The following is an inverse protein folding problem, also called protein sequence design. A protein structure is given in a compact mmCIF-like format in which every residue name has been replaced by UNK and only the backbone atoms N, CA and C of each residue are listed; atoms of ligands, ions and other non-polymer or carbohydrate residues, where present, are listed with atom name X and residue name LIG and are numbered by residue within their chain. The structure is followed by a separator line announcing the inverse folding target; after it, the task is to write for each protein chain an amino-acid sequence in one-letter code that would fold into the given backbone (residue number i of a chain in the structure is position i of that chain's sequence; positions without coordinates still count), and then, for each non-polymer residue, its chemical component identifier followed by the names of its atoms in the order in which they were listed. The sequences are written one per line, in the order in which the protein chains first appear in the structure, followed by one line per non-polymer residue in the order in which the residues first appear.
data_IF_598239291961
#
_entry.id   IF_598239291961
#
_cell.length_a   1.000
_cell.length_b   1.000
_cell.length_c   1.000
_cell.angle_alpha   90.00
_cell.angle_beta   90.00
_cell.angle_gamma   90.00
#
_symmetry.space_group_name_H-M   'P 1'
#
loop_
_entity.id
_entity.type
_entity.pdbx_description
1 polymer ?
#
# COMPACT_ATOMS: atom_id res chain seq x y z
N UNK A 1 -24.00 -12.27 -45.50
CA UNK A 1 -22.75 -11.31 -45.14
C UNK A 1 -22.89 -11.38 -43.52
N UNK A 2 -23.77 -10.25 -43.35
CA UNK A 2 -23.60 -9.24 -42.43
C UNK A 2 -23.94 -10.26 -41.33
N UNK A 3 -25.25 -11.03 -41.49
CA UNK A 3 -25.57 -11.68 -40.16
C UNK A 3 -24.65 -12.78 -39.74
N UNK A 4 -23.46 -13.20 -40.22
CA UNK A 4 -22.71 -14.44 -40.00
C UNK A 4 -21.40 -13.67 -38.86
N UNK A 5 -21.27 -12.33 -39.28
CA UNK A 5 -20.55 -11.55 -38.58
C UNK A 5 -21.12 -10.77 -37.23
N UNK A 6 -22.32 -10.49 -37.04
CA UNK A 6 -23.29 -10.36 -36.44
C UNK A 6 -22.94 -11.44 -34.95
N UNK A 7 -22.94 -12.56 -35.46
CA UNK A 7 -23.36 -14.05 -34.72
C UNK A 7 -22.20 -14.06 -34.12
N UNK A 8 -20.81 -14.14 -34.61
CA UNK A 8 -19.84 -13.85 -34.45
C UNK A 8 -20.23 -12.76 -33.07
N UNK A 9 -19.81 -11.93 -33.88
CA UNK A 9 -19.87 -10.68 -32.21
C UNK A 9 -20.22 -10.82 -30.92
N UNK A 10 -21.79 -11.33 -31.20
CA UNK A 10 -22.45 -11.73 -30.24
C UNK A 10 -21.94 -13.23 -29.03
N UNK A 11 -21.36 -14.00 -29.87
CA UNK A 11 -20.61 -15.21 -28.91
C UNK A 11 -19.43 -14.60 -28.64
N UNK A 12 -18.87 -14.07 -28.98
CA UNK A 12 -17.22 -13.47 -28.29
C UNK A 12 -17.82 -12.18 -26.94
N UNK A 13 -18.86 -11.58 -27.13
CA UNK A 13 -19.60 -10.77 -26.03
C UNK A 13 -19.80 -12.01 -25.23
N UNK A 14 -20.68 -12.69 -25.39
CA UNK A 14 -21.01 -13.84 -24.68
C UNK A 14 -19.39 -14.59 -23.72
N UNK A 15 -18.96 -15.03 -24.41
CA UNK A 15 -17.62 -15.20 -23.55
C UNK A 15 -17.10 -14.38 -23.34
N UNK A 16 -16.54 -13.08 -23.72
CA UNK A 16 -15.71 -12.58 -22.86
C UNK A 16 -16.59 -11.83 -21.76
N UNK A 17 -18.35 -11.70 -21.41
CA UNK A 17 -18.72 -11.67 -20.00
C UNK A 17 -18.52 -13.25 -19.00
N UNK A 18 -18.49 -14.14 -19.52
CA UNK A 18 -18.15 -15.50 -19.25
C UNK A 18 -17.14 -15.10 -18.49
N UNK A 19 -15.75 -14.77 -19.07
CA UNK A 19 -14.18 -14.63 -18.46
C UNK A 19 -13.88 -13.91 -17.88
N UNK A 20 -15.63 -12.56 -17.73
CA UNK A 20 -15.41 -11.47 -16.68
C UNK A 20 -15.79 -12.27 -15.12
N UNK A 21 -16.92 -12.54 -15.10
CA UNK A 21 -17.75 -13.11 -14.09
C UNK A 21 -16.70 -14.09 -13.51
N UNK A 22 -16.19 -15.56 -14.35
CA UNK A 22 -14.94 -16.04 -13.61
C UNK A 22 -13.89 -15.63 -13.10
N UNK A 23 -13.55 -14.35 -13.91
CA UNK A 23 -12.10 -13.66 -13.58
C UNK A 23 -12.83 -12.92 -11.51
N UNK A 24 -14.21 -12.14 -11.74
CA UNK A 24 -14.55 -11.95 -10.44
C UNK A 24 -14.60 -13.13 -9.37
N UNK A 25 -15.26 -14.06 -9.79
CA UNK A 25 -15.20 -15.20 -8.86
C UNK A 25 -13.86 -15.75 -8.02
N UNK A 26 -12.62 -15.91 -9.48
CA UNK A 26 -11.16 -16.33 -9.09
C UNK A 26 -10.66 -15.00 -8.57
N UNK A 27 -11.22 -13.80 -8.37
CA UNK A 27 -10.33 -12.87 -7.00
C UNK A 27 -11.08 -12.56 -5.64
N UNK A 28 -12.18 -13.15 -5.67
CA UNK A 28 -13.26 -13.35 -4.52
C UNK A 28 -12.33 -14.48 -3.84
N UNK A 29 -12.04 -15.55 -4.66
CA UNK A 29 -11.55 -16.56 -3.88
C UNK A 29 -9.57 -16.32 -3.56
N UNK A 30 -9.09 -14.81 -4.07
CA UNK A 30 -7.68 -14.38 -3.68
C UNK A 30 -7.98 -12.95 -2.63
N UNK A 31 -7.96 -13.58 -1.40
CA UNK A 31 -8.12 -12.76 0.01
C UNK A 31 -7.46 -11.66 -0.40
N UNK A 32 -6.44 -11.80 -0.75
CA UNK A 32 -5.50 -10.34 -0.72
C UNK A 32 -5.94 -9.47 -1.48
N UNK A 33 -6.21 -9.48 -3.02
CA UNK A 33 -6.47 -9.24 -3.94
C UNK A 33 -7.45 -7.98 -3.72
N UNK A 34 -8.84 -8.67 -3.38
CA UNK A 34 -10.10 -7.72 -2.28
C UNK A 34 -9.30 -7.20 -0.85
N UNK A 35 -8.04 -7.27 -0.29
CA UNK A 35 -7.63 -6.67 0.65
C UNK A 35 -6.89 -5.24 0.15
N UNK A 36 -6.41 -5.31 -1.22
CA UNK A 36 -5.59 -3.90 -1.44
C UNK A 36 -6.80 -3.52 -2.26
N UNK A 37 -7.58 -3.87 -2.75
CA UNK A 37 -8.46 -3.22 -3.89
C UNK A 37 -8.71 -1.67 -3.36
N UNK A 38 -8.93 -1.28 -2.19
CA UNK A 38 -9.41 0.00 -1.74
C UNK A 38 -8.08 1.12 -1.86
N UNK A 39 -6.92 0.36 -1.24
CA UNK A 39 -5.71 1.02 -1.36
C UNK A 39 -5.14 1.48 -2.77
N UNK A 40 -5.15 0.62 -3.52
CA UNK A 40 -4.81 0.44 -5.08
C UNK A 40 -5.28 1.73 -5.75
N UNK A 41 -7.05 1.40 -5.28
CA UNK A 41 -8.02 2.88 -6.16
C UNK A 41 -7.74 4.25 -5.48
N UNK A 42 -7.09 4.78 -4.28
CA UNK A 42 -7.17 5.63 -3.70
C UNK A 42 -5.56 6.19 -4.10
N UNK A 43 -4.70 4.93 -4.56
CA UNK A 43 -3.46 5.51 -4.94
C UNK A 43 -3.50 5.60 -6.68
N UNK A 44 -4.27 5.10 -7.44
CA UNK A 44 -4.69 5.34 -8.90
C UNK A 44 -4.85 6.59 -9.33
N UNK A 45 -5.93 7.17 -8.22
CA UNK A 45 -6.42 8.49 -8.02
C UNK A 45 -5.89 9.16 -7.69
N UNK A 46 -5.05 9.39 -6.98
CA UNK A 46 -3.75 10.14 -6.50
C UNK A 46 -4.20 10.86 -5.02
N UNK A 47 -5.24 10.22 -4.06
CA UNK A 47 -5.65 10.65 -2.86
C UNK A 47 -4.75 9.75 -1.80
N UNK A 48 -3.61 10.46 -1.78
CA UNK A 48 -2.91 10.12 -0.62
C UNK A 48 -3.20 9.80 0.71
N UNK A 49 -4.32 10.86 0.77
CA UNK A 49 -4.91 10.70 2.45
C UNK A 49 -5.93 9.69 2.73
N UNK A 50 -6.39 9.03 1.50
CA UNK A 50 -7.12 8.41 1.84
C UNK A 50 -6.29 6.38 1.96
N UNK A 51 -5.42 6.90 1.00
CA UNK A 51 -4.82 5.95 0.63
C UNK A 51 -3.86 5.66 1.65
N UNK A 52 -3.43 6.50 2.73
CA UNK A 52 -2.46 6.14 4.13
C UNK A 52 -3.77 5.74 5.13
N UNK A 53 -4.95 6.25 5.35
CA UNK A 53 -5.86 5.80 5.75
C UNK A 53 -6.10 4.11 5.47
N UNK A 54 -6.30 3.89 4.23
CA UNK A 54 -6.28 2.09 3.57
C UNK A 54 -4.96 1.36 4.04
N UNK A 55 -4.28 1.97 3.95
CA UNK A 55 -2.51 1.54 4.36
C UNK A 55 -2.68 1.07 5.79
N UNK A 56 -3.40 1.98 6.96
CA UNK A 56 -3.30 1.45 8.47
C UNK A 56 -4.91 0.25 8.11
N UNK A 57 -5.26 0.59 7.80
CA UNK A 57 -6.62 -0.54 7.66
C UNK A 57 -6.05 -2.20 7.34
N UNK A 58 -5.38 -2.23 6.17
CA UNK A 58 -4.44 -3.65 5.27
C UNK A 58 -4.18 -3.85 6.79
N UNK A 59 -2.96 -3.20 7.58
CA UNK A 59 -2.25 -3.85 8.42
C UNK A 59 -2.74 -3.83 9.86
N UNK A 60 -4.23 -3.16 9.82
CA UNK A 60 -4.99 -3.94 11.26
C UNK A 60 -5.75 -5.07 10.82
N UNK A 61 -6.41 -5.35 9.54
CA UNK A 61 -7.23 -6.17 9.18
C UNK A 61 -6.38 -7.19 9.19
N UNK A 62 -4.54 -7.45 9.16
CA UNK A 62 -3.78 -8.45 8.92
C UNK A 62 -3.74 -8.51 10.31
N UNK A 63 -3.23 -8.21 10.93
CA UNK A 63 -2.76 -8.21 12.95
C UNK A 63 -3.95 -8.53 13.44
N UNK A 64 -5.37 -8.42 13.16
CA UNK A 64 -6.60 -8.44 13.41
C UNK A 64 -6.18 -8.01 15.12
N UNK A 65 -5.88 -6.61 14.83
CA UNK A 65 -5.40 -5.49 16.15
C UNK A 65 -6.72 -4.22 15.49
N UNK A 66 -6.95 -3.73 16.74
CA UNK A 66 -6.94 -2.06 16.89
C UNK A 66 -6.35 -0.91 16.48
N UNK A 67 -5.85 0.40 15.84
CA UNK A 67 -4.96 0.82 16.20
C UNK A 67 -4.39 1.31 17.38
N UNK A 68 -5.37 1.30 18.36
CA UNK A 68 -4.93 1.71 20.12
C UNK A 68 -4.08 0.62 20.60
N UNK A 69 -4.66 -0.51 19.77
CA UNK A 69 -4.11 -1.90 20.11
C UNK A 69 -2.84 -2.43 19.89
N UNK A 70 -2.11 -2.00 18.56
CA UNK A 70 -0.88 -2.33 18.30
C UNK A 70 0.29 -1.91 18.44
N UNK A 71 0.60 -3.28 18.71
CA UNK A 71 2.14 -3.00 19.44
C UNK A 71 3.75 -3.19 18.64
N UNK A 72 4.73 -2.46 18.82
CA UNK A 72 5.93 -2.93 18.72
C UNK A 72 6.09 -4.64 17.92
N UNK A 73 5.95 -5.40 19.01
CA UNK A 73 5.82 -6.57 18.84
C UNK A 73 4.84 -7.31 17.71
N UNK A 74 3.86 -6.82 17.37
CA UNK A 74 2.63 -6.99 16.37
C UNK A 74 3.46 -6.79 15.23
N UNK A 75 4.47 -5.70 14.80
CA UNK A 75 5.26 -5.19 13.55
C UNK A 75 6.36 -6.10 13.23
N UNK A 76 6.45 -7.02 14.49
CA UNK A 76 8.01 -7.72 14.06
C UNK A 76 7.37 -8.96 13.56
N UNK A 77 6.31 -9.75 14.06
CA UNK A 77 5.51 -10.81 13.64
C UNK A 77 4.46 -10.61 12.12
N UNK A 78 4.77 -9.22 11.71
CA UNK A 78 3.80 -8.74 10.52
C UNK A 78 4.18 -9.59 9.17
N UNK A 79 3.65 -10.01 8.59
CA UNK A 79 3.96 -10.85 7.64
C UNK A 79 4.79 -9.78 5.90
N UNK A 80 5.88 -10.54 6.27
CA UNK A 80 6.53 -9.94 4.90
C UNK A 80 6.30 -9.59 4.19
N UNK A 81 5.42 -10.78 3.21
CA UNK A 81 4.97 -10.46 2.13
C UNK A 81 3.77 -9.53 1.63
N UNK A 82 2.83 -9.26 2.72
CA UNK A 82 1.73 -8.45 3.23
C UNK A 82 2.51 -6.86 2.74
N UNK A 83 3.55 -6.57 3.64
CA UNK A 83 4.48 -5.45 3.56
C UNK A 83 4.85 -5.18 1.79
N UNK A 84 5.47 -6.09 1.34
CA UNK A 84 6.08 -6.24 -0.03
C UNK A 84 4.69 -5.59 -0.76
N UNK A 85 3.55 -6.14 -0.40
CA UNK A 85 3.07 -5.83 -1.69
C UNK A 85 2.02 -4.32 -1.26
N UNK A 86 1.87 -4.04 -0.26
CA UNK A 86 1.89 -2.33 0.02
C UNK A 86 2.70 -1.32 -0.29
N UNK A 87 3.76 -2.08 -0.19
CA UNK A 87 5.54 -1.02 -0.95
C UNK A 87 5.63 -0.36 -1.87
N UNK A 88 5.14 -2.09 -2.80
CA UNK A 88 5.34 -2.04 -4.33
C UNK A 88 3.69 -0.96 -4.98
N UNK A 89 2.82 -1.23 -4.01
CA UNK A 89 1.64 -0.27 -4.75
C UNK A 89 1.73 0.95 -4.39
N UNK A 90 2.95 1.40 -3.30
CA UNK A 90 3.10 3.23 -3.00
C UNK A 90 3.67 3.18 -4.28
N UNK A 91 4.89 2.51 -4.44
CA UNK A 91 6.26 2.83 -5.17
C UNK A 91 5.58 3.04 -6.54
N UNK A 92 4.94 2.04 -7.20
CA UNK A 92 4.32 2.39 -8.49
C UNK A 92 3.02 3.09 -8.85
N UNK A 93 2.36 3.85 -7.89
CA UNK A 93 1.34 4.34 -8.45
C UNK A 93 1.95 5.48 -7.70
N UNK A 94 2.68 6.29 -7.02
CA UNK A 94 3.43 7.22 -6.42
C UNK A 94 4.83 7.81 -7.52
N UNK A 95 5.25 7.04 -8.43
CA UNK A 95 6.42 7.49 -9.27
C UNK A 95 7.76 7.14 -8.90
N UNK A 96 7.71 6.24 -7.61
CA UNK A 96 8.79 6.36 -6.60
C UNK A 96 8.91 6.93 -5.59
N UNK A 97 7.73 7.52 -5.13
CA UNK A 97 8.05 8.78 -4.45
C UNK A 97 7.96 8.90 -3.39
N UNK A 98 6.85 7.65 -2.97
CA UNK A 98 6.33 7.02 -2.28
C UNK A 98 6.42 5.48 -1.41
N UNK A 99 6.76 4.69 -0.55
CA UNK A 99 7.29 3.61 0.34
C UNK A 99 7.82 3.55 1.09
N UNK A 100 7.58 1.90 1.76
CA UNK A 100 8.39 1.68 3.26
C UNK A 100 9.93 1.85 2.83
N UNK A 101 10.13 0.88 1.20
CA UNK A 101 11.66 0.88 0.89
C UNK A 101 12.07 2.52 0.88
N UNK A 102 11.28 3.24 0.33
CA UNK A 102 12.37 4.51 0.24
C UNK A 102 12.51 4.86 1.88
N UNK A 103 11.15 5.17 2.92
CA UNK A 103 12.19 5.30 3.67
C UNK A 103 12.37 4.84 4.88
N UNK A 104 12.89 3.48 4.27
CA UNK A 104 13.45 2.78 5.09
C UNK A 104 15.39 3.09 4.59
N UNK A 105 15.18 3.46 3.12
CA UNK A 105 16.57 3.79 2.34
C UNK A 105 17.40 5.21 2.80
N UNK A 106 15.89 5.80 2.93
CA UNK A 106 16.40 7.10 3.67
C UNK A 106 16.89 7.37 5.25
N UNK A 107 16.58 6.32 5.85
CA UNK A 107 16.98 6.04 7.18
C UNK A 107 18.45 5.54 7.23
N UNK A 108 18.56 4.60 6.37
CA UNK A 108 20.09 4.01 6.57
C UNK A 108 21.13 5.06 6.15
N UNK A 109 20.59 5.59 5.18
CA UNK A 109 21.75 6.73 4.52
C UNK A 109 22.17 7.74 5.66
N UNK A 110 21.51 7.93 7.03
CA UNK A 110 21.66 8.90 8.00
C UNK A 110 22.81 7.92 8.72
N UNK A 111 22.95 6.92 8.61
CA UNK A 111 23.21 5.80 9.52
C UNK A 111 21.99 5.10 10.32
N UNK A 112 21.37 4.73 10.10
CA UNK A 112 20.27 4.20 11.08
C UNK A 112 20.28 2.82 10.43
N UNK A 113 20.29 2.35 11.72
CA UNK A 113 20.48 1.07 12.08
C UNK A 113 19.43 0.08 12.93
N UNK A 114 19.10 -1.04 12.99
CA UNK A 114 18.48 -2.14 14.30
C UNK A 114 18.56 -1.14 15.68
N UNK A 115 19.88 -1.35 16.23
CA UNK A 115 20.29 -0.31 17.36
C UNK A 115 19.49 0.87 17.31
N UNK A 116 20.23 1.84 16.40
CA UNK A 116 19.36 3.16 16.43
C UNK A 116 18.11 3.38 16.31
N UNK A 117 17.53 1.93 15.62
CA UNK A 117 15.70 2.40 15.71
C UNK A 117 15.16 1.63 17.37
N UNK A 118 16.03 0.45 17.60
CA UNK A 118 15.65 0.34 19.32
C UNK A 118 15.91 1.44 20.51
N UNK A 119 17.24 1.68 20.46
CA UNK A 119 17.27 3.07 20.88
C UNK A 119 16.61 4.11 21.31
N UNK A 120 16.07 4.84 20.11
CA UNK A 120 14.93 5.64 19.89
C UNK A 120 15.92 6.58 19.40
N UNK A 121 16.63 6.45 18.56
CA UNK A 121 18.14 7.98 18.67
C UNK A 121 16.66 9.44 18.03
N UNK A 122 16.76 10.32 18.81
CA UNK A 122 16.17 11.45 18.75
C UNK A 122 16.71 12.17 17.81
N UNK A 123 17.63 12.34 17.38
CA UNK A 123 18.61 13.26 16.96
C UNK A 123 18.20 12.77 15.14
N UNK A 124 18.59 11.13 15.48
CA UNK A 124 18.65 10.59 13.90
C UNK A 124 16.89 10.42 13.29
N UNK A 125 16.31 10.31 14.58
CA UNK A 125 14.76 10.42 13.91
C UNK A 125 14.05 11.43 13.60
N UNK A 126 14.59 12.98 14.50
CA UNK A 126 14.40 14.28 13.49
C UNK A 126 14.96 14.87 12.17
N UNK A 127 16.63 14.05 12.08
CA UNK A 127 16.72 14.09 10.53
C UNK A 127 16.21 13.13 9.82
N UNK A 128 15.77 12.08 9.56
CA UNK A 128 14.71 11.26 8.98
C UNK A 128 13.55 12.04 8.78
N UNK A 129 13.29 12.64 9.87
CA UNK A 129 11.64 12.74 9.74
C UNK A 129 11.58 14.58 8.86
N UNK A 130 12.52 15.19 8.70
CA UNK A 130 12.93 16.29 7.94
C UNK A 130 13.33 16.15 6.55
N UNK A 131 13.94 14.84 6.22
CA UNK A 131 14.62 14.19 5.16
C UNK A 131 13.31 14.13 4.31
N UNK A 132 12.25 13.56 4.82
CA UNK A 132 10.66 13.17 4.73
C UNK A 132 9.66 13.86 4.44
N UNK A 133 9.97 15.42 4.72
CA UNK A 133 8.79 16.06 4.93
C UNK A 133 8.01 16.46 6.20
N UNK A 134 8.27 15.32 6.83
CA UNK A 134 6.86 14.69 8.14
C UNK A 134 7.40 15.90 9.26
N UNK A 135 8.70 16.39 8.88
CA UNK A 135 9.00 17.78 10.46
C UNK A 135 9.60 19.16 9.27
N UNK A 136 9.23 20.39 9.69
CA UNK A 136 9.93 21.44 9.57
C UNK A 136 10.06 22.32 11.08
N UNK A 137 11.39 22.51 11.36
CA UNK A 137 11.53 23.35 12.81
C UNK A 137 11.11 22.81 13.70
N UNK A 138 11.33 21.63 13.80
CA UNK A 138 10.31 21.23 15.48
C UNK A 138 9.26 20.48 15.73
N UNK A 139 8.32 21.00 14.44
CA UNK A 139 7.22 20.95 14.56
C UNK A 139 6.61 19.60 13.18
N UNK A 140 6.11 18.34 13.67
CA UNK A 140 5.04 17.63 12.75
C UNK A 140 4.37 18.28 11.62
N UNK A 141 4.75 18.23 10.56
CA UNK A 141 3.58 18.62 9.33
C UNK A 141 2.83 17.51 9.28
N UNK A 142 1.39 18.40 9.27
CA UNK A 142 0.28 17.44 7.98
C UNK A 142 0.79 17.36 6.47
N UNK A 143 1.57 16.36 6.50
CA UNK A 143 1.65 15.84 5.09
C UNK A 143 1.44 15.34 4.21
N UNK A 144 -0.18 15.43 3.95
CA UNK A 144 -0.71 14.82 2.94
C UNK A 144 -1.77 15.74 2.64
N UNK A 145 -1.44 16.90 1.94
CA UNK A 145 -2.08 17.88 1.05
C UNK A 145 -1.18 17.48 -0.44
#
# INVERSE_FOLDING_TARGET
MSDQTYDEILTQLKTLNEKIAHLEDMFLLVPDLYRYQKLQKCLIEGDWFEADLETIKVILAVTGKEQDNLRPEDILSFPLDVLKVIDQLWLKYSKNRFGFSLQLKAYQKLGGNKSTTISHDRKLLEQWGEQLGWRQKDQCVNVMN
#
